data_IF_265155907833
#
_entry.id   IF_265155907833
#
_cell.length_a   1.000
_cell.length_b   1.000
_cell.length_c   1.000
_cell.angle_alpha   90.00
_cell.angle_beta   90.00
_cell.angle_gamma   90.00
#
_symmetry.space_group_name_H-M   'P 1'
#
loop_
_entity.id
_entity.type
_entity.pdbx_description
1 polymer ?
#
# COMPACT_ATOMS: atom_id res chain seq x y z
N UNK A 1 9.06 -15.56 15.16
CA UNK A 1 7.91 -14.69 16.08
C UNK A 1 6.41 -15.63 15.32
N UNK A 2 5.50 -14.79 15.50
CA UNK A 2 4.28 -15.39 15.11
C UNK A 2 3.64 -13.93 14.40
N UNK A 3 2.44 -14.02 13.60
CA UNK A 3 2.00 -12.88 13.35
C UNK A 3 1.73 -12.21 14.53
N UNK A 4 0.80 -12.63 15.06
CA UNK A 4 0.03 -11.66 16.71
C UNK A 4 0.99 -11.50 17.42
N UNK A 5 2.10 -11.45 17.41
CA UNK A 5 3.14 -11.32 18.10
C UNK A 5 3.91 -9.95 17.24
N UNK A 6 3.79 -9.76 16.22
CA UNK A 6 4.10 -8.47 15.38
C UNK A 6 3.72 -7.57 15.46
N UNK A 7 3.87 -5.94 15.69
CA UNK A 7 3.48 -4.83 15.81
C UNK A 7 3.57 -4.26 15.00
N UNK A 8 3.14 -4.30 13.49
CA UNK A 8 2.99 -3.21 12.22
C UNK A 8 1.75 -3.02 11.90
N UNK A 9 1.73 -2.01 11.20
CA UNK A 9 0.40 -1.58 10.12
C UNK A 9 0.85 -1.43 8.99
N UNK A 10 -0.07 -1.81 7.98
CA UNK A 10 0.18 -1.86 6.46
C UNK A 10 0.91 -2.83 5.76
N UNK A 11 0.45 -4.27 6.14
CA UNK A 11 1.28 -5.26 5.95
C UNK A 11 2.08 -5.89 4.56
N UNK A 12 2.88 -5.41 3.75
CA UNK A 12 3.13 -6.12 2.60
C UNK A 12 4.26 -7.20 2.52
N UNK A 13 3.78 -8.37 1.67
CA UNK A 13 4.34 -9.42 1.86
C UNK A 13 4.56 -9.64 0.16
N UNK A 14 6.31 -9.97 0.03
CA UNK A 14 7.20 -10.35 -0.92
C UNK A 14 7.37 -11.55 -0.85
N UNK A 15 6.64 -12.76 -1.75
CA UNK A 15 7.42 -13.95 -2.16
C UNK A 15 8.12 -14.09 -3.01
N UNK A 16 9.84 -14.41 -3.02
CA UNK A 16 10.85 -14.39 -3.94
C UNK A 16 11.71 -15.60 -2.97
N UNK A 17 12.50 -16.75 -4.35
CA UNK A 17 13.33 -17.30 -3.69
C UNK A 17 13.11 -18.10 -2.29
N UNK A 18 11.48 -18.76 -2.64
CA UNK A 18 11.06 -19.54 -1.55
C UNK A 18 11.51 -19.13 0.27
N UNK A 19 11.06 -17.56 -0.07
CA UNK A 19 10.93 -16.92 1.39
C UNK A 19 9.94 -15.80 0.96
N UNK A 20 8.93 -15.51 2.30
CA UNK A 20 8.15 -14.41 2.11
C UNK A 20 8.73 -13.38 3.15
N UNK A 21 8.69 -12.13 2.07
CA UNK A 21 9.71 -10.94 3.12
C UNK A 21 8.35 -9.99 3.39
N UNK A 22 8.21 -9.90 4.59
CA UNK A 22 7.08 -8.69 5.17
C UNK A 22 7.66 -7.54 5.79
N UNK A 23 7.61 -6.46 5.16
CA UNK A 23 7.64 -5.13 5.24
C UNK A 23 6.09 -4.67 6.00
N UNK A 24 6.26 -3.22 6.80
CA UNK A 24 4.87 -2.20 7.28
C UNK A 24 5.63 -1.30 8.23
N UNK A 25 4.50 -0.09 8.14
CA UNK A 25 4.73 0.78 9.32
C UNK A 25 5.14 0.05 10.37
N UNK A 26 5.87 0.64 11.55
CA UNK A 26 6.81 0.27 12.75
C UNK A 26 5.17 0.58 13.74
N UNK A 27 4.72 -0.31 14.25
CA UNK A 27 3.73 0.03 14.68
C UNK A 27 3.28 0.83 16.44
N UNK A 28 4.40 0.72 16.84
CA UNK A 28 5.18 1.29 17.96
C UNK A 28 4.86 2.76 17.94
N UNK A 29 5.65 3.07 16.28
CA UNK A 29 5.79 4.53 16.02
C UNK A 29 5.49 4.89 14.92
N UNK A 30 4.70 4.72 14.61
CA UNK A 30 3.24 5.08 13.28
C UNK A 30 3.35 6.26 13.11
N UNK A 31 2.99 7.57 14.40
CA UNK A 31 3.04 8.89 14.11
C UNK A 31 3.85 9.75 15.03
N UNK A 32 4.76 10.69 14.37
CA UNK A 32 5.88 11.76 14.67
C UNK A 32 7.59 11.13 14.44
N UNK A 33 7.75 11.22 15.01
CA UNK A 33 9.55 10.82 14.94
C UNK A 33 9.68 9.39 14.06
N UNK A 34 10.50 9.30 12.94
CA UNK A 34 10.34 8.27 12.22
C UNK A 34 11.67 7.97 12.05
N UNK A 35 12.36 6.85 11.89
CA UNK A 35 13.90 6.77 11.52
C UNK A 35 14.02 5.29 10.35
N UNK A 36 13.04 4.62 10.05
CA UNK A 36 13.78 3.69 8.88
C UNK A 36 12.23 2.59 9.13
N UNK A 37 12.24 1.26 8.25
CA UNK A 37 11.76 0.30 7.80
C UNK A 37 12.30 -0.74 8.21
N UNK A 38 11.98 -2.09 8.87
CA UNK A 38 11.92 -3.19 8.95
C UNK A 38 11.65 -4.02 8.02
N UNK A 39 12.31 -5.67 8.28
CA UNK A 39 11.31 -6.75 7.30
C UNK A 39 11.22 -7.34 8.19
N UNK A 40 10.50 -8.08 7.99
CA UNK A 40 10.18 -9.83 8.76
C UNK A 40 10.26 -11.08 7.53
N UNK A 41 10.88 -12.13 8.18
CA UNK A 41 11.19 -13.53 6.65
C UNK A 41 10.48 -14.48 7.44
N UNK A 42 10.18 -15.04 6.63
CA UNK A 42 9.05 -16.36 7.08
C UNK A 42 9.70 -17.62 5.57
N UNK A 43 9.63 -18.72 5.77
CA UNK A 43 9.86 -19.59 4.96
C UNK A 43 8.40 -20.54 5.03
N UNK A 44 7.59 -20.12 5.64
CA UNK A 44 6.38 -20.96 6.01
C UNK A 44 5.02 -20.28 6.27
N UNK A 45 5.13 -19.31 6.25
CA UNK A 45 4.37 -17.96 6.70
C UNK A 45 3.77 -17.86 8.36
N UNK A 46 4.05 -19.19 8.89
CA UNK A 46 3.74 -19.30 10.00
C UNK A 46 4.79 -18.53 11.39
N UNK A 47 6.02 -18.71 10.62
CA UNK A 47 7.22 -18.22 11.85
C UNK A 47 8.11 -17.65 11.27
N UNK A 48 8.14 -15.98 11.90
CA UNK A 48 8.88 -15.28 11.33
C UNK A 48 10.42 -14.78 12.36
N UNK A 49 11.20 -14.23 11.19
CA UNK A 49 11.87 -13.88 12.22
C UNK A 49 12.17 -12.34 13.45
N UNK A 50 12.78 -12.27 13.82
CA UNK A 50 12.97 -11.02 14.25
C UNK A 50 13.42 -9.98 13.12
N UNK A 51 12.65 -9.22 13.60
CA UNK A 51 12.80 -7.29 12.27
C UNK A 51 14.13 -7.52 12.33
N UNK A 52 14.50 -7.17 11.16
CA UNK A 52 16.27 -6.54 10.14
C UNK A 52 15.37 -5.19 9.40
N UNK A 53 16.49 -4.31 9.85
CA UNK A 53 16.15 -3.25 9.70
C UNK A 53 16.82 -3.30 7.79
N UNK A 54 15.91 -2.82 7.00
CA UNK A 54 16.34 -2.55 5.71
C UNK A 54 16.34 -1.19 4.97
N UNK A 55 16.17 -0.35 5.91
CA UNK A 55 16.44 1.19 5.89
C UNK A 55 16.26 2.48 6.74
N UNK A 56 17.29 3.17 7.24
CA UNK A 56 17.62 3.77 7.84
C UNK A 56 17.61 5.23 7.18
N UNK A 57 16.76 6.34 7.74
CA UNK A 57 16.94 7.41 7.08
C UNK A 57 18.49 8.32 7.52
N UNK A 58 19.12 8.68 6.56
CA UNK A 58 20.22 9.87 7.21
C UNK A 58 19.74 11.56 7.64
N UNK A 59 20.56 11.84 8.59
CA UNK A 59 20.39 13.33 8.86
C UNK A 59 20.16 14.25 7.91
N UNK A 60 20.62 13.98 7.04
CA UNK A 60 20.20 14.59 5.23
C UNK A 60 18.96 14.33 4.59
N UNK A 61 18.24 13.08 4.84
CA UNK A 61 16.79 12.80 4.53
C UNK A 61 15.43 14.04 4.47
N UNK A 62 15.15 13.98 3.15
CA UNK A 62 14.33 14.93 3.77
C UNK A 62 13.36 14.61 4.96
N UNK A 63 12.88 14.05 5.22
CA UNK A 63 11.69 13.42 5.71
C UNK A 63 12.13 13.00 7.50
N UNK A 64 12.23 13.23 8.26
CA UNK A 64 11.90 12.77 9.64
C UNK A 64 10.60 12.28 10.60
N UNK A 65 9.72 12.15 10.07
CA UNK A 65 8.09 12.17 10.44
C UNK A 65 7.42 10.85 9.61
N UNK A 66 6.57 10.65 10.41
CA UNK A 66 5.58 9.40 9.86
C UNK A 66 6.09 8.54 8.41
N UNK A 67 6.91 7.66 8.83
CA UNK A 67 7.13 6.45 7.56
C UNK A 67 6.50 5.52 7.50
N UNK A 68 5.68 5.56 6.64
CA UNK A 68 4.50 4.75 6.35
C UNK A 68 4.33 3.63 5.23
N UNK A 69 3.60 2.91 5.21
CA UNK A 69 3.09 1.83 4.17
C UNK A 69 4.44 1.38 2.95
N UNK A 70 5.45 0.61 3.45
CA UNK A 70 6.67 0.19 2.73
C UNK A 70 5.83 -0.86 2.11
N UNK A 71 6.15 -0.82 0.45
CA UNK A 71 6.00 -1.69 -0.28
C UNK A 71 6.84 -2.04 -1.05
N UNK A 72 7.35 -3.37 -0.99
CA UNK A 72 8.30 -3.74 -2.34
C UNK A 72 8.22 -4.48 -3.37
N UNK A 73 8.33 -3.84 -4.77
CA UNK A 73 7.74 -4.49 -5.79
C UNK A 73 9.39 -4.78 -6.52
N UNK A 74 9.38 -5.84 -7.55
CA UNK A 74 10.67 -5.94 -7.98
C UNK A 74 10.18 -5.74 -9.53
N UNK A 75 11.28 -4.64 -10.17
CA UNK A 75 11.36 -4.36 -11.38
C UNK A 75 12.49 -4.13 -11.98
N UNK A 76 12.71 -4.72 -13.25
CA UNK A 76 13.86 -4.73 -14.17
C UNK A 76 15.27 -5.00 -13.22
N UNK A 77 15.07 -6.03 -12.26
CA UNK A 77 16.04 -6.91 -11.52
C UNK A 77 16.36 -6.65 -10.53
N UNK A 78 16.02 -5.48 -9.84
CA UNK A 78 15.76 -4.70 -8.24
C UNK A 78 14.58 -4.80 -7.79
N UNK A 79 14.92 -4.27 -6.60
CA UNK A 79 13.94 -4.11 -5.52
C UNK A 79 13.64 -2.68 -5.03
N UNK A 80 12.20 -2.24 -5.09
CA UNK A 80 11.63 -0.94 -5.59
C UNK A 80 10.95 -1.01 -4.32
N UNK A 81 11.43 0.03 -2.86
CA UNK A 81 10.60 0.43 -1.86
C UNK A 81 9.32 1.77 -2.15
N UNK A 82 8.56 1.47 -2.25
CA UNK A 82 7.28 2.61 -2.67
C UNK A 82 6.87 3.02 -0.72
N UNK A 83 6.97 4.31 -0.55
CA UNK A 83 6.73 4.20 1.13
C UNK A 83 6.20 6.01 1.53
N UNK A 84 5.62 6.46 2.30
CA UNK A 84 5.12 7.75 2.43
C UNK A 84 5.79 7.94 3.59
N UNK A 85 6.48 9.52 3.55
CA UNK A 85 7.23 9.79 4.48
C UNK A 85 6.61 11.40 4.88
N UNK A 86 6.92 12.25 5.61
CA UNK A 86 6.30 13.68 6.21
C UNK A 86 7.85 14.31 7.02
N UNK A 87 7.87 15.68 7.08
CA UNK A 87 8.16 16.93 8.10
C UNK A 87 7.67 17.81 8.06
N UNK A 88 8.07 18.72 9.17
CA UNK A 88 7.70 19.33 9.64
C UNK A 88 7.85 20.67 8.39
N UNK A 89 6.67 21.45 8.39
CA UNK A 89 6.32 22.27 7.34
C UNK A 89 6.35 22.02 5.60
N UNK A 90 6.61 20.59 5.62
CA UNK A 90 6.74 20.06 4.49
C UNK A 90 5.75 18.96 4.16
N UNK A 91 4.73 19.02 2.87
CA UNK A 91 3.80 18.10 3.18
C UNK A 91 4.13 16.59 2.42
N UNK A 92 3.24 15.84 3.21
CA UNK A 92 3.69 14.56 3.37
C UNK A 92 3.46 13.86 1.50
N UNK A 93 4.42 12.64 1.39
CA UNK A 93 4.41 12.27 -0.23
C UNK A 93 5.25 11.56 -0.44
N UNK A 94 4.75 9.85 -1.05
CA UNK A 94 5.22 8.93 -1.13
C UNK A 94 6.08 9.27 -2.41
N UNK A 95 6.93 8.07 -2.14
CA UNK A 95 8.83 8.35 -2.91
C UNK A 95 9.38 7.01 -2.79
N UNK A 96 9.97 6.59 -4.13
CA UNK A 96 10.63 5.57 -4.30
C UNK A 96 12.12 5.07 -3.94
N UNK A 97 12.65 3.88 -2.92
CA UNK A 97 13.66 3.43 -2.74
C UNK A 97 13.93 2.39 -3.52
N UNK A 98 15.56 2.14 -3.38
CA UNK A 98 16.33 1.32 -4.40
C UNK A 98 17.19 0.15 -3.55
N UNK A 99 16.89 -0.87 -3.70
CA UNK A 99 18.09 -2.29 -3.16
C UNK A 99 18.46 -3.19 -4.44
N UNK A 100 19.35 -3.81 -4.57
CA UNK A 100 19.94 -5.11 -4.83
C UNK A 100 19.45 -6.38 -4.30
N UNK A 101 18.81 -6.58 -3.02
CA UNK A 101 18.36 -7.34 -2.21
C UNK A 101 17.15 -7.09 -1.73
N UNK A 102 15.90 -7.88 -1.12
CA UNK A 102 14.57 -7.27 -0.81
C UNK A 102 15.18 -7.67 0.70
N UNK A 103 16.07 -7.51 1.33
CA UNK A 103 17.00 -7.47 2.80
C UNK A 103 17.60 -6.06 2.59
N UNK A 104 17.51 -5.41 1.76
CA UNK A 104 18.02 -4.00 1.51
C UNK A 104 19.61 -3.98 1.59
N UNK A 105 20.39 -2.58 2.28
CA UNK A 105 19.94 -1.75 2.15
C UNK A 105 18.80 -1.47 1.68
N UNK A 106 17.79 -0.54 1.60
CA UNK A 106 17.85 0.56 0.18
C UNK A 106 17.91 1.77 0.57
N UNK A 107 17.84 2.67 -0.99
CA UNK A 107 18.31 4.02 -0.55
C UNK A 107 17.51 4.27 -1.69
N UNK A 108 16.75 6.09 -1.26
CA UNK A 108 16.15 6.44 -2.09
C UNK A 108 17.28 7.20 -3.48
N UNK A 109 15.90 7.05 -4.45
CA UNK A 109 16.47 7.41 -5.92
C UNK A 109 16.76 8.79 -5.88
N UNK A 110 15.81 9.64 -5.04
CA UNK A 110 16.51 11.13 -4.81
C UNK A 110 16.31 11.59 -3.56
N UNK A 111 16.30 12.80 -3.08
CA UNK A 111 16.00 13.20 -1.86
C UNK A 111 14.88 14.15 -1.93
N UNK A 112 13.56 13.89 -2.24
CA UNK A 112 12.84 14.42 -2.43
C UNK A 112 11.28 13.40 -2.40
N UNK A 113 10.30 13.59 -2.11
CA UNK A 113 9.05 13.28 -3.06
C UNK A 113 9.11 13.02 -4.38
N UNK A 114 8.24 11.68 -4.75
CA UNK A 114 8.10 11.37 -6.14
C UNK A 114 6.42 12.11 -7.09
N UNK A 115 5.53 12.19 -5.68
CA UNK A 115 4.18 12.77 -5.55
C UNK A 115 4.38 14.11 -5.54
N UNK A 116 3.49 14.49 -6.33
CA UNK A 116 3.21 16.50 -6.52
C UNK A 116 3.38 16.76 -5.19
N UNK A 117 4.83 17.77 -4.96
CA UNK A 117 4.99 18.65 -3.90
C UNK A 117 3.84 19.35 -2.86
N UNK A 118 3.11 20.22 -3.56
CA UNK A 118 2.27 20.79 -3.17
C UNK A 118 0.85 19.95 -2.58
N UNK A 119 0.73 18.47 -2.89
CA UNK A 119 -0.54 17.85 -2.62
C UNK A 119 0.03 17.07 -1.38
N UNK A 120 -0.66 16.44 -0.42
CA UNK A 120 -0.54 15.67 0.77
C UNK A 120 -0.91 14.36 0.30
N UNK A 121 -0.07 13.56 -0.04
CA UNK A 121 -0.05 12.37 -1.13
C UNK A 121 0.41 11.48 0.61
N UNK A 122 0.14 9.79 0.19
CA UNK A 122 0.47 8.62 0.91
C UNK A 122 -0.23 8.09 -0.13
N UNK A 123 0.50 6.58 0.64
CA UNK A 123 0.59 5.36 -0.08
C UNK A 123 0.84 4.92 -1.42
N UNK A 124 1.55 5.32 -1.80
CA UNK A 124 2.37 5.33 -3.42
C UNK A 124 2.65 3.65 -3.66
N UNK A 125 1.84 3.06 -4.43
CA UNK A 125 2.02 1.46 -4.84
C UNK A 125 2.50 0.94 -6.52
N UNK A 126 3.10 0.65 -6.52
CA UNK A 126 3.86 0.74 -8.19
C UNK A 126 3.00 -0.40 -8.89
N UNK A 127 2.08 0.25 -9.89
CA UNK A 127 1.37 -0.30 -11.40
C UNK A 127 2.45 -0.78 -12.81
N UNK A 128 2.45 -2.00 -13.36
CA UNK A 128 3.06 -1.81 -14.65
C UNK A 128 1.84 -2.07 -15.67
N UNK A 129 1.84 -1.13 -16.38
CA UNK A 129 0.55 -1.46 -17.33
C UNK A 129 0.89 -2.14 -18.39
N UNK A 130 -0.85 -2.73 -19.38
CA UNK A 130 -0.28 -3.35 -20.46
C UNK A 130 0.90 -3.18 -21.52
N UNK A 131 1.17 -1.96 -21.41
CA UNK A 131 1.84 -0.88 -22.64
C UNK A 131 3.35 -1.41 -21.93
N UNK A 132 3.53 -2.05 -20.56
CA UNK A 132 5.12 -2.10 -20.11
C UNK A 132 5.56 -0.65 -19.40
N UNK A 133 4.46 0.22 -19.23
CA UNK A 133 4.86 1.63 -18.05
C UNK A 133 4.51 1.44 -16.93
N UNK A 134 5.21 2.08 -16.01
CA UNK A 134 5.03 2.65 -14.87
C UNK A 134 4.24 3.46 -14.08
N UNK A 135 3.53 3.09 -13.23
CA UNK A 135 2.70 3.91 -12.30
C UNK A 135 2.79 4.40 -11.52
N UNK A 136 2.76 4.87 -10.46
CA UNK A 136 2.17 5.07 -9.33
C UNK A 136 0.85 5.36 -8.83
N UNK A 137 -0.03 4.94 -8.53
CA UNK A 137 -1.32 5.19 -7.54
C UNK A 137 -1.16 5.08 -6.53
N UNK A 138 -1.62 6.13 -5.73
CA UNK A 138 -1.52 6.79 -4.44
C UNK A 138 -2.68 7.57 -4.10
N UNK A 139 -2.52 7.91 -3.17
CA UNK A 139 -4.16 8.81 -2.37
C UNK A 139 -3.45 10.22 -2.82
N UNK A 140 -4.81 11.11 -2.52
CA UNK A 140 -4.23 12.34 -2.44
C UNK A 140 -5.18 12.51 -1.35
N UNK A 141 -4.72 12.90 -0.05
CA UNK A 141 -5.28 12.82 1.18
C UNK A 141 -6.20 13.66 1.73
N UNK A 142 -7.15 13.16 2.15
CA UNK A 142 -8.92 13.95 2.67
C UNK A 142 -8.25 15.09 3.41
N UNK A 143 -6.88 15.27 4.41
CA UNK A 143 -6.55 16.46 4.95
C UNK A 143 -6.41 17.82 4.46
N UNK A 144 -6.39 17.60 2.95
CA UNK A 144 -6.12 18.86 2.26
C UNK A 144 -7.54 19.06 1.24
N UNK A 145 -8.16 17.77 0.56
CA UNK A 145 -9.24 17.60 0.11
C UNK A 145 -10.62 17.46 0.21
N UNK A 146 -10.43 17.27 1.59
CA UNK A 146 -11.46 16.24 2.41
C UNK A 146 -12.60 15.38 2.22
N UNK A 147 -12.78 15.17 0.54
CA UNK A 147 -13.27 13.58 -0.03
C UNK A 147 -11.27 13.56 -0.55
N UNK A 148 -11.24 12.57 0.04
CA UNK A 148 -9.50 11.72 -0.39
C UNK A 148 -9.97 11.30 -2.43
N UNK A 149 -8.59 11.21 -2.97
CA UNK A 149 -8.91 10.74 -4.27
C UNK A 149 -7.99 10.25 -4.26
N UNK A 150 -8.45 8.79 -4.94
CA UNK A 150 -7.31 8.03 -5.61
C UNK A 150 -7.21 8.26 -6.98
N UNK A 151 -5.36 8.69 -7.31
CA UNK A 151 -4.78 9.07 -8.04
C UNK A 151 -3.90 8.32 -8.56
N UNK A 152 -3.43 8.09 -9.89
CA UNK A 152 -2.55 7.51 -10.66
C UNK A 152 -1.96 8.40 -11.52
N UNK A 153 -0.08 8.52 -12.11
CA UNK A 153 0.69 9.11 -12.37
C UNK A 153 1.25 7.98 -13.08
N UNK A 154 1.46 8.30 -14.25
CA UNK A 154 3.26 7.67 -15.12
C UNK A 154 4.39 8.44 -14.39
N UNK A 155 4.94 7.12 -14.01
CA UNK A 155 6.61 7.19 -13.87
C UNK A 155 7.56 7.13 -14.59
N UNK A 156 8.48 7.79 -14.55
CA UNK A 156 9.90 7.37 -15.42
C UNK A 156 10.13 6.24 -15.87
N UNK A 157 11.04 5.58 -16.37
CA UNK A 157 11.44 4.18 -16.78
C UNK A 157 12.23 3.70 -15.53
N UNK A 158 12.95 4.71 -14.79
CA UNK A 158 13.71 4.59 -13.83
C UNK A 158 12.70 4.53 -12.53
N UNK A 159 11.72 5.00 -12.31
CA UNK A 159 10.99 5.56 -11.44
C UNK A 159 11.23 6.52 -10.38
N UNK A 160 12.07 7.41 -10.91
CA UNK A 160 12.37 8.08 -10.01
C UNK A 160 11.26 9.41 -10.18
N UNK A 161 10.58 9.74 -10.92
CA UNK A 161 9.98 10.75 -11.56
C UNK A 161 8.70 11.13 -12.28
N UNK A 162 7.68 11.89 -11.41
CA UNK A 162 6.26 11.79 -12.57
C UNK A 162 6.22 12.08 -14.38
N UNK A 163 6.16 11.35 -15.12
CA UNK A 163 6.07 11.44 -16.40
C UNK A 163 5.15 12.13 -17.08
N UNK A 164 4.32 12.62 -16.19
CA UNK A 164 3.33 13.41 -16.82
C UNK A 164 2.39 13.78 -15.31
N UNK A 165 0.92 14.46 -15.65
CA UNK A 165 0.26 14.97 -14.43
C UNK A 165 -0.70 13.85 -13.69
N UNK A 166 -1.16 13.81 -12.60
CA UNK A 166 -1.85 12.76 -11.74
C UNK A 166 -3.44 12.73 -12.17
N UNK A 167 -3.76 11.75 -12.70
CA UNK A 167 -5.37 11.37 -12.97
C UNK A 167 -5.73 11.03 -11.61
N UNK A 168 -7.35 11.76 -11.43
CA UNK A 168 -7.94 11.38 -10.65
C UNK A 168 -8.69 10.03 -11.02
N UNK A 169 -9.11 8.85 -10.56
CA UNK A 169 -9.32 7.27 -10.82
C UNK A 169 -11.07 7.60 -9.97
N UNK A 170 -10.80 7.93 -8.91
CA UNK A 170 -12.25 7.95 -7.98
C UNK A 170 -11.96 8.90 -6.78
N UNK A 171 -13.37 9.54 -5.86
CA UNK A 171 -13.60 10.22 -4.88
C UNK A 171 -13.52 8.89 -3.65
N UNK A 172 -13.38 8.83 -2.46
CA UNK A 172 -13.51 8.16 -1.52
C UNK A 172 -15.28 7.91 -1.04
N UNK A 173 -15.81 9.21 -1.68
CA UNK A 173 -17.62 9.34 -0.94
C UNK A 173 -18.07 8.85 -1.97
N UNK A 174 -17.87 8.11 -3.02
CA UNK A 174 -18.03 7.69 -4.21
C UNK A 174 -18.99 6.30 -3.92
N UNK A 175 -18.22 5.11 -3.38
CA UNK A 175 -19.14 3.89 -3.11
C UNK A 175 -20.20 4.16 -1.95
N UNK A 176 -21.49 3.09 -1.97
CA UNK A 176 -22.75 3.43 -1.67
C UNK A 176 -22.46 3.50 0.34
N UNK A 177 -21.23 2.41 0.44
CA UNK A 177 -21.20 2.10 1.63
C UNK A 177 -20.18 2.63 2.71
N UNK A 178 -19.92 3.91 1.64
CA UNK A 178 -19.05 4.97 2.38
C UNK A 178 -19.95 5.83 3.34
N UNK A 179 -19.00 6.92 4.48
CA UNK A 179 -20.47 7.40 5.34
C UNK A 179 -21.06 8.83 4.72
N UNK A 180 -21.85 8.65 4.10
CA UNK A 180 -22.63 9.41 3.30
C UNK A 180 -22.84 10.62 4.39
N UNK A 181 -22.39 12.07 4.27
CA UNK A 181 -22.77 13.41 5.16
C UNK A 181 -21.66 13.32 6.02
N UNK A 182 -20.90 12.58 6.01
CA UNK A 182 -19.12 12.92 6.62
C UNK A 182 -18.64 14.12 6.27
N UNK A 183 -17.51 14.55 7.28
CA UNK A 183 -17.15 15.80 6.83
C UNK A 183 -15.63 15.66 5.90
N UNK A 184 -15.38 14.67 6.02
CA UNK A 184 -14.41 13.94 5.49
C UNK A 184 -14.24 12.34 5.07
N UNK A 185 -13.53 12.35 4.02
CA UNK A 185 -14.04 10.66 3.18
C UNK A 185 -12.15 10.15 3.29
N UNK A 186 -11.69 9.48 3.68
CA UNK A 186 -10.50 8.65 3.56
C UNK A 186 -10.15 7.98 2.58
N UNK A 187 -8.88 8.07 1.89
CA UNK A 187 -8.42 6.61 0.88
C UNK A 187 -7.15 6.39 1.15
N UNK A 188 -6.99 5.19 1.54
CA UNK A 188 -5.83 4.90 1.98
C UNK A 188 -5.14 3.35 1.03
N UNK A 189 -3.81 3.00 1.01
CA UNK A 189 -3.94 1.54 0.90
C UNK A 189 -3.98 1.00 -0.62
N UNK A 190 -3.79 1.87 -1.89
CA UNK A 190 -4.30 0.94 -2.92
C UNK A 190 -3.17 -0.20 -3.49
N UNK A 191 -3.67 -1.28 -4.03
CA UNK A 191 -3.11 -2.34 -4.59
C UNK A 191 -3.83 -2.58 -5.49
N UNK A 192 -2.71 -3.14 -6.53
CA UNK A 192 -3.66 -3.10 -7.70
C UNK A 192 -3.04 -5.09 -7.77
N UNK A 193 -4.16 -5.48 -8.06
CA UNK A 193 -4.52 -6.58 -8.65
C UNK A 193 -4.98 -7.32 -9.51
N UNK A 194 -4.06 -8.44 -10.83
CA UNK A 194 -4.64 -8.42 -11.76
C UNK A 194 -5.30 -10.11 -11.90
N UNK A 195 -6.50 -10.18 -11.71
CA UNK A 195 -6.96 -11.37 -11.91
C UNK A 195 -6.69 -12.19 -12.69
N UNK A 196 -7.02 -13.68 -12.64
CA UNK A 196 -6.63 -14.56 -13.28
C UNK A 196 -7.15 -14.49 -15.16
N UNK A 197 -8.94 -14.05 -15.01
CA UNK A 197 -9.38 -13.58 -16.71
C UNK A 197 -8.95 -12.06 -16.82
N UNK A 198 -8.02 -11.67 -16.29
CA UNK A 198 -7.67 -10.48 -17.08
C UNK A 198 -7.97 -8.99 -16.34
N UNK A 199 -9.07 -9.35 -15.33
CA UNK A 199 -9.87 -7.94 -14.87
C UNK A 199 -8.75 -7.49 -14.14
N UNK A 200 -8.29 -5.97 -13.68
CA UNK A 200 -7.54 -5.39 -12.72
C UNK A 200 -8.72 -5.00 -11.82
N UNK A 201 -8.49 -5.34 -10.71
CA UNK A 201 -8.88 -4.84 -9.38
C UNK A 201 -7.61 -4.02 -8.75
N UNK A 202 -8.07 -3.20 -7.80
CA UNK A 202 -8.03 -1.93 -7.06
C UNK A 202 -8.93 -2.17 -5.72
N UNK A 203 -7.54 -2.90 -4.76
CA UNK A 203 -7.78 -3.49 -3.16
C UNK A 203 -7.60 -1.40 -2.51
N UNK A 204 -8.83 -1.41 -1.76
CA UNK A 204 -8.17 0.04 -0.95
C UNK A 204 -8.69 -0.08 0.41
N UNK A 205 -8.88 1.40 1.08
CA UNK A 205 -9.28 1.13 2.48
C UNK A 205 -9.91 2.50 2.79
N UNK A 206 -10.95 2.69 3.20
CA UNK A 206 -11.95 3.35 3.89
C UNK A 206 -12.25 3.05 5.15
N UNK A 207 -13.33 4.17 5.62
CA UNK A 207 -14.23 3.68 6.93
C UNK A 207 -15.50 3.73 5.63
N UNK A 208 -16.28 2.65 6.85
CA UNK A 208 -17.82 2.25 6.92
C UNK A 208 -18.70 2.23 8.11
N UNK A 209 -19.09 3.12 8.68
CA UNK A 209 -19.38 3.77 10.12
C UNK A 209 -18.48 3.90 10.98
N UNK A 210 -18.10 3.09 11.95
CA UNK A 210 -16.92 3.51 12.73
C UNK A 210 -15.65 2.48 12.45
N UNK A 211 -15.81 1.29 11.54
CA UNK A 211 -15.11 0.45 11.10
C UNK A 211 -13.83 0.72 10.30
N UNK A 212 -12.63 0.71 10.07
CA UNK A 212 -12.02 0.57 9.24
C UNK A 212 -12.38 -0.42 8.28
N UNK A 213 -12.49 -0.64 7.12
CA UNK A 213 -12.59 -1.83 5.28
C UNK A 213 -12.10 -1.84 4.53
N UNK A 214 -11.54 -2.83 4.20
CA UNK A 214 -11.11 -3.02 2.83
C UNK A 214 -11.98 -3.27 1.58
N UNK A 215 -11.79 -2.79 1.06
CA UNK A 215 -12.53 -2.45 -0.75
C UNK A 215 -11.94 -2.97 -1.80
N UNK A 216 -13.35 -2.99 -2.83
CA UNK A 216 -12.69 -3.50 -4.06
C UNK A 216 -13.23 -2.38 -5.53
N UNK A 217 -11.93 -1.75 -6.20
CA UNK A 217 -12.49 -1.49 -7.54
C UNK A 217 -12.23 -2.01 -8.78
N UNK A 218 -12.68 -2.23 -9.07
CA UNK A 218 -12.60 -2.61 -10.71
C UNK A 218 -12.08 -1.47 -12.15
N UNK A 219 -11.38 -1.82 -12.77
CA UNK A 219 -11.52 -1.39 -14.16
C UNK A 219 -12.15 -1.75 -15.19
N UNK A 220 -12.67 -1.10 -16.18
CA UNK A 220 -13.91 -1.14 -16.88
C UNK A 220 -12.67 -1.87 -18.34
N UNK A 221 -11.76 -1.54 -18.31
CA UNK A 221 -10.54 -1.78 -19.87
C UNK A 221 -9.26 -2.67 -18.84
N UNK A 222 -9.76 -3.19 -18.01
CA UNK A 222 -8.21 -3.95 -17.15
C UNK A 222 -7.39 -3.35 -17.17
N UNK A 223 -7.32 -1.99 -17.42
CA UNK A 223 -5.79 -1.18 -16.81
C UNK A 223 -6.14 -0.21 -16.17
N UNK A 224 -4.80 0.39 -16.07
CA UNK A 224 -4.76 1.95 -14.89
C UNK A 224 -6.12 3.18 -15.63
N UNK A 225 -5.65 2.73 -17.11
CA UNK A 225 -6.49 4.10 -17.65
C UNK A 225 -7.90 3.91 -18.02
N UNK A 226 -8.46 2.79 -17.63
CA UNK A 226 -10.15 2.74 -17.34
C UNK A 226 -10.92 3.29 -16.34
N UNK A 227 -12.30 3.17 -16.28
CA UNK A 227 -12.95 4.34 -15.47
C UNK A 227 -13.37 2.68 -14.36
N UNK A 228 -13.13 3.09 -13.38
CA UNK A 228 -13.22 2.18 -12.20
C UNK A 228 -14.37 2.21 -11.23
N UNK A 229 -15.23 1.19 -10.86
CA UNK A 229 -16.38 1.17 -10.47
C UNK A 229 -15.78 0.33 -8.92
N UNK A 230 -16.23 0.55 -7.79
CA UNK A 230 -16.78 0.28 -6.66
C UNK A 230 -17.12 -1.38 -7.24
N UNK A 231 -16.96 -1.99 -6.38
CA UNK A 231 -17.72 -3.44 -6.14
C UNK A 231 -18.58 -3.03 -4.91
N UNK A 232 -19.73 -3.72 -4.58
CA UNK A 232 -20.89 -3.60 -3.97
C UNK A 232 -20.79 -4.43 -2.23
N UNK A 233 -19.68 -5.24 -2.41
CA UNK A 233 -19.44 -6.27 -1.25
C UNK A 233 -17.96 -5.49 -0.69
N UNK A 234 -17.88 -5.33 0.37
CA UNK A 234 -16.66 -5.06 1.15
C UNK A 234 -15.36 -6.45 1.41
N UNK A 235 -14.32 -6.57 0.78
CA UNK A 235 -12.95 -7.35 0.99
C UNK A 235 -13.19 -7.43 2.62
N UNK A 236 -13.25 -6.85 3.47
CA UNK A 236 -12.81 -7.15 4.95
C UNK A 236 -13.47 -5.71 5.45
N UNK A 237 -14.35 -6.01 6.77
CA UNK A 237 -15.61 -5.15 7.17
C UNK A 237 -15.31 -5.08 8.43
N UNK A 238 -14.22 -5.73 9.21
CA UNK A 238 -14.22 -5.95 10.86
C UNK A 238 -13.15 -5.20 11.40
N UNK A 239 -12.96 -3.42 11.26
CA UNK A 239 -11.79 -2.69 11.71
C UNK A 239 -10.59 -3.41 11.52
N UNK A 240 -10.28 -3.60 10.22
CA UNK A 240 -8.93 -3.68 9.82
C UNK A 240 -8.55 -3.01 7.80
N UNK A 241 -7.87 -3.20 7.62
CA UNK A 241 -8.06 -2.60 5.78
C UNK A 241 -6.25 -2.35 5.67
N UNK A 242 -6.08 -1.82 4.81
CA UNK A 242 -4.37 -1.49 4.09
C UNK A 242 -4.04 -2.54 3.49
N UNK A 243 -4.75 -3.18 3.24
CA UNK A 243 -4.03 -4.73 2.77
C UNK A 243 -3.61 -5.25 1.34
N UNK A 244 -2.65 -6.61 0.92
CA UNK A 244 -2.67 -6.76 -0.27
C UNK A 244 -2.71 -8.00 -0.81
N UNK A 245 -2.65 -8.08 -1.84
CA UNK A 245 -3.11 -10.18 -2.57
C UNK A 245 -1.71 -10.35 -2.40
N UNK A 246 -1.09 -11.67 -2.43
CA UNK A 246 0.11 -12.35 -2.74
C UNK A 246 -0.42 -13.86 -2.89
N UNK A 247 0.12 -14.53 -4.00
CA UNK A 247 0.19 -16.23 -4.13
C UNK A 247 1.59 -17.08 -3.34
N UNK A 248 1.40 -17.81 -2.41
CA UNK A 248 1.94 -18.57 -1.76
C UNK A 248 2.95 -19.55 -2.76
N UNK A 249 3.89 -20.35 -2.33
CA UNK A 249 4.79 -20.92 -3.65
C UNK A 249 3.79 -21.93 -3.98
N UNK A 250 2.82 -22.44 -2.93
CA UNK A 250 1.96 -23.46 -2.83
C UNK A 250 0.79 -23.17 -4.36
N UNK A 251 0.49 -21.90 -4.57
CA UNK A 251 0.20 -20.95 -5.24
C UNK A 251 -1.56 -21.16 -4.87
N UNK A 252 -1.57 -20.71 -3.60
CA UNK A 252 -2.30 -20.24 -2.74
C UNK A 252 -2.56 -18.93 -2.95
N UNK A 253 -3.92 -18.20 -2.93
CA UNK A 253 -4.25 -16.54 -2.77
C UNK A 253 -4.23 -16.64 -1.35
N UNK A 254 -3.54 -15.45 -0.82
CA UNK A 254 -3.59 -14.97 0.65
C UNK A 254 -3.69 -13.18 0.35
N UNK A 255 -4.70 -12.55 1.10
CA UNK A 255 -5.08 -11.82 1.81
C UNK A 255 -4.31 -10.92 3.38
N UNK A 256 -3.31 -10.05 3.31
CA UNK A 256 -3.06 -10.07 4.36
C UNK A 256 -3.40 -8.33 4.66
N UNK A 257 -3.46 -7.66 5.74
CA UNK A 257 -4.19 -6.63 6.47
C UNK A 257 -3.76 -6.42 7.83
N UNK A 258 -3.88 -5.17 8.51
CA UNK A 258 -3.79 -5.03 9.74
C UNK A 258 -5.27 -5.08 10.44
N UNK A 259 -5.26 -5.12 11.61
CA UNK A 259 -6.76 -5.83 12.44
C UNK A 259 -6.00 -5.98 14.07
N UNK A 260 -6.51 -5.26 14.73
CA UNK A 260 -7.92 -3.71 14.19
C UNK A 260 -6.88 -2.81 14.11
N UNK A 261 -7.45 -1.84 13.46
CA UNK A 261 -7.10 -0.24 13.04
C UNK A 261 -6.58 0.57 14.27
N UNK A 262 -7.79 0.14 15.44
CA UNK A 262 -7.90 0.55 16.41
C UNK A 262 -7.41 0.15 17.82
N UNK A 263 -7.09 0.17 19.07
CA UNK A 263 -6.76 1.43 18.89
C UNK A 263 -5.03 1.28 18.71
N UNK A 264 -4.54 2.16 18.31
CA UNK A 264 -3.17 2.80 17.84
C UNK A 264 -2.16 1.68 19.21
N UNK A 265 -1.40 0.72 18.33
CA UNK A 265 -0.52 0.08 18.97
C UNK A 265 -0.97 -1.54 19.44
N UNK A 266 -2.21 -1.65 19.38
CA UNK A 266 -2.95 -3.20 19.04
C UNK A 266 -3.00 -3.50 17.60
N UNK A 267 -2.53 -3.13 16.58
CA UNK A 267 -2.41 -3.62 14.87
C UNK A 267 -1.21 -4.70 15.10
N UNK A 268 -1.64 -5.58 14.51
CA UNK A 268 -1.58 -7.44 14.12
C UNK A 268 -1.64 -7.42 12.45
N UNK A 269 -0.36 -8.22 12.07
CA UNK A 269 -1.23 -8.61 10.34
C UNK A 269 -1.87 -9.36 11.01
N UNK A 270 -2.95 -9.92 9.99
CA UNK A 270 -3.94 -10.51 9.74
C UNK A 270 -3.90 -11.54 8.32
N UNK A 271 -4.14 -12.53 8.36
CA UNK A 271 -3.71 -13.27 7.15
C UNK A 271 -5.32 -14.20 6.91
N UNK A 272 -5.72 -14.05 5.39
CA UNK A 272 -7.06 -14.64 5.38
C UNK A 272 -6.60 -15.38 3.99
N UNK A 273 -7.16 -16.81 3.50
CA UNK A 273 -7.33 -17.17 2.19
C UNK A 273 -8.19 -16.44 1.29
N UNK A 274 -8.10 -16.69 -0.15
CA UNK A 274 -9.50 -15.83 -1.21
C UNK A 274 -8.95 -16.82 -1.65
N UNK A 275 -10.34 -16.54 -2.61
CA UNK A 275 -10.42 -17.24 -3.99
C UNK A 275 -10.88 -16.25 -4.92
N UNK A 276 -10.47 -16.03 -6.06
CA UNK A 276 -11.46 -15.64 -7.44
C UNK A 276 -12.70 -16.00 -7.64
N UNK A 277 -13.71 -15.62 -7.26
CA UNK A 277 -14.64 -15.87 -7.77
C UNK A 277 -15.73 -14.84 -8.38
N UNK A 278 -16.55 -14.99 -9.57
CA UNK A 278 -17.53 -14.00 -10.37
C UNK A 278 -16.71 -13.17 -10.89
N UNK A 279 -15.85 -12.66 -10.98
CA UNK A 279 -15.60 -11.85 -11.10
C UNK A 279 -14.71 -10.80 -9.84
N UNK A 280 -14.86 -11.07 -8.88
CA UNK A 280 -14.23 -10.34 -7.86
C UNK A 280 -13.21 -11.46 -6.68
N UNK A 281 -12.60 -11.08 -5.82
CA UNK A 281 -12.14 -11.56 -4.13
C UNK A 281 -12.81 -12.02 -3.51
N UNK A 282 -13.34 -13.12 -2.88
CA UNK A 282 -13.99 -13.04 -1.26
C UNK A 282 -12.89 -13.89 -0.49
N UNK A 283 -12.80 -14.34 0.73
CA UNK A 283 -12.32 -14.67 1.94
C UNK A 283 -12.78 -16.41 1.67
N UNK A 284 -12.29 -17.49 1.84
CA UNK A 284 -12.72 -18.83 1.72
C UNK A 284 -13.54 -18.70 2.69
#
# INVERSE_FOLDING_TARGET
>A
MKLNEINIRDPFVLPVDGKYYMYGTRGSKNFGEASGFDVFVSEDLENWSEPHEVFVASEAFWADQNFWAPEVHVYNGKYYMFASFKADGVRRGSQALVADTPMGPFVPLKNDATTPRDWECLDGTLYIAKDGKPYMVFCHEWVQVKDGEMCAVELTPDLKDMAGEPRLLFHASEPHWANKGADSYVTDGPFMYRMQDGRLLMLWSSFSGKDYVEALAVSDNGDITGNWTHLPDLLFEKDGGHGMVFRTFEGELRFIMHSPNLPAGDERPRMIPLVEENGTLRAK
#
